data_IF_053378425300
#
_entry.id   IF_053378425300
#
_cell.length_a   1.000
_cell.length_b   1.000
_cell.length_c   1.000
_cell.angle_alpha   90.00
_cell.angle_beta   90.00
_cell.angle_gamma   90.00
#
_symmetry.space_group_name_H-M   'P 1'
#
loop_
_entity.id
_entity.type
_entity.pdbx_description
1 polymer ?
#
# COMPACT_ATOMS: atom_id res chain seq x y z
N UNK A 1 22.83 -47.32 -53.39
CA UNK A 1 23.13 -47.22 -51.71
C UNK A 1 23.13 -45.54 -51.32
N UNK A 2 23.15 -44.80 -52.23
CA UNK A 2 23.19 -43.22 -51.69
C UNK A 2 21.78 -42.79 -51.18
N UNK A 3 20.31 -43.14 -51.44
CA UNK A 3 19.42 -43.27 -51.39
C UNK A 3 18.93 -43.54 -49.11
N UNK A 4 19.49 -44.14 -48.88
CA UNK A 4 19.11 -44.42 -47.58
C UNK A 4 19.73 -43.17 -46.73
N UNK A 5 21.24 -43.42 -46.77
CA UNK A 5 21.74 -41.80 -45.96
C UNK A 5 21.65 -40.69 -46.18
N UNK A 6 20.68 -40.27 -47.70
CA UNK A 6 20.41 -39.37 -47.47
C UNK A 6 18.98 -39.15 -46.82
N UNK A 7 17.80 -39.80 -47.05
CA UNK A 7 17.10 -39.78 -46.31
C UNK A 7 16.93 -40.34 -44.77
N UNK A 8 17.82 -40.57 -44.23
CA UNK A 8 18.09 -40.51 -42.57
C UNK A 8 18.85 -39.52 -42.30
N UNK A 9 19.74 -38.85 -43.30
CA UNK A 9 20.28 -37.16 -42.94
C UNK A 9 18.72 -36.15 -42.92
N UNK A 10 17.88 -36.28 -44.04
CA UNK A 10 16.91 -35.33 -43.46
C UNK A 10 16.46 -35.62 -42.51
N UNK A 11 16.14 -36.68 -42.32
CA UNK A 11 15.07 -37.54 -41.11
C UNK A 11 15.79 -36.94 -39.56
N UNK A 12 16.81 -36.99 -39.79
CA UNK A 12 17.61 -36.45 -38.18
C UNK A 12 17.16 -34.47 -38.65
N UNK A 13 17.89 -34.54 -39.51
CA UNK A 13 17.69 -32.93 -39.57
C UNK A 13 16.36 -31.47 -39.02
N UNK A 14 15.08 -32.66 -39.72
CA UNK A 14 14.03 -32.71 -39.38
C UNK A 14 13.72 -32.84 -37.81
N UNK A 15 14.00 -34.00 -37.31
CA UNK A 15 13.75 -34.02 -35.95
C UNK A 15 14.53 -33.26 -35.23
N UNK A 16 16.01 -32.99 -35.50
CA UNK A 16 16.25 -32.05 -34.63
C UNK A 16 16.02 -30.87 -34.35
N UNK A 17 15.10 -30.00 -35.18
CA UNK A 17 15.01 -28.69 -35.90
C UNK A 17 13.21 -29.05 -35.09
N UNK A 18 12.84 -30.06 -35.22
CA UNK A 18 11.27 -29.98 -34.25
C UNK A 18 11.22 -29.81 -32.69
N UNK A 19 12.59 -30.46 -32.36
CA UNK A 19 12.89 -30.70 -30.66
C UNK A 19 13.70 -29.14 -30.28
N UNK A 20 14.30 -28.96 -30.87
CA UNK A 20 14.74 -27.43 -30.72
C UNK A 20 13.47 -26.66 -30.83
N UNK A 21 12.75 -26.34 -31.49
CA UNK A 21 11.62 -25.63 -31.82
C UNK A 21 10.45 -25.57 -30.75
N UNK A 22 10.58 -27.42 -30.27
CA UNK A 22 9.57 -27.41 -29.11
C UNK A 22 10.20 -26.94 -27.72
N UNK A 23 11.54 -27.10 -27.88
CA UNK A 23 12.58 -26.79 -26.31
C UNK A 23 12.37 -25.33 -26.11
N UNK A 24 12.44 -24.28 -27.41
CA UNK A 24 12.08 -22.93 -28.05
C UNK A 24 10.81 -22.59 -27.20
N UNK A 25 10.11 -23.21 -27.52
CA UNK A 25 8.65 -23.08 -27.23
C UNK A 25 7.86 -23.54 -25.16
N UNK A 26 8.60 -24.46 -25.38
CA UNK A 26 8.75 -24.95 -23.73
C UNK A 26 9.44 -23.67 -22.73
N UNK A 27 10.84 -23.21 -23.47
CA UNK A 27 11.32 -22.20 -22.65
C UNK A 27 10.60 -21.22 -22.72
N UNK A 28 9.90 -20.60 -23.60
CA UNK A 28 9.21 -19.08 -23.91
C UNK A 28 7.61 -19.10 -22.96
N UNK A 29 7.33 -20.18 -22.96
CA UNK A 29 6.15 -20.75 -21.49
C UNK A 29 6.51 -20.37 -20.44
N UNK A 30 7.72 -21.24 -20.03
CA UNK A 30 8.36 -21.08 -18.52
C UNK A 30 8.69 -19.86 -18.50
N UNK A 31 9.41 -18.92 -19.15
CA UNK A 31 9.43 -17.90 -18.81
C UNK A 31 8.24 -16.65 -18.60
N UNK A 32 7.32 -17.04 -19.51
CA UNK A 32 6.34 -16.07 -19.19
C UNK A 32 5.31 -16.55 -18.07
N UNK A 33 5.32 -17.69 -17.74
CA UNK A 33 5.12 -18.21 -16.16
C UNK A 33 5.92 -17.74 -15.17
N UNK A 34 7.17 -17.80 -14.90
CA UNK A 34 7.91 -17.36 -14.29
C UNK A 34 8.09 -15.38 -13.86
N UNK A 35 7.79 -14.96 -15.36
CA UNK A 35 7.34 -13.66 -14.99
C UNK A 35 6.08 -13.02 -14.18
N UNK A 36 4.78 -14.04 -14.76
CA UNK A 36 3.65 -13.47 -14.12
C UNK A 36 3.66 -14.12 -12.40
N UNK A 37 4.64 -15.01 -12.27
CA UNK A 37 5.13 -15.25 -10.61
C UNK A 37 5.81 -14.36 -9.47
N UNK A 38 6.97 -13.81 -10.76
CA UNK A 38 7.90 -12.73 -10.05
C UNK A 38 6.14 -11.26 -10.28
N UNK A 39 5.54 -10.83 -10.97
CA UNK A 39 4.67 -9.75 -10.97
C UNK A 39 3.94 -10.12 -9.66
N UNK A 40 3.62 -11.23 -9.24
CA UNK A 40 2.64 -11.53 -8.39
C UNK A 40 3.12 -11.28 -6.68
N UNK A 41 4.50 -11.83 -7.10
CA UNK A 41 5.43 -11.95 -5.43
C UNK A 41 5.47 -10.20 -5.58
N UNK A 42 5.75 -9.36 -6.48
CA UNK A 42 6.21 -8.07 -6.49
C UNK A 42 5.01 -7.42 -5.68
N UNK A 43 3.66 -7.72 -6.27
CA UNK A 43 2.52 -7.19 -5.99
C UNK A 43 2.54 -6.99 -4.66
N UNK A 44 1.86 -8.19 -4.13
CA UNK A 44 2.12 -8.29 -2.72
C UNK A 44 3.03 -8.50 -2.29
N UNK A 45 3.93 -7.92 -2.44
CA UNK A 45 5.09 -7.00 -1.48
C UNK A 45 4.88 -5.62 -1.33
N UNK A 46 5.05 -4.69 -2.79
CA UNK A 46 4.19 -3.39 -2.76
C UNK A 46 3.16 -3.41 -1.53
N UNK A 47 2.12 -3.89 -2.07
CA UNK A 47 0.83 -4.05 -0.71
C UNK A 47 1.02 -3.91 0.36
N UNK A 48 1.87 -5.04 0.68
CA UNK A 48 2.53 -5.06 2.33
C UNK A 48 3.42 -3.74 2.88
N UNK A 49 4.35 -3.85 2.13
CA UNK A 49 5.31 -2.30 2.43
C UNK A 49 4.28 -1.31 2.31
N UNK A 50 3.40 -0.90 1.67
CA UNK A 50 2.27 0.27 1.87
C UNK A 50 1.50 0.22 3.48
N UNK A 51 1.09 -1.38 3.23
CA UNK A 51 -0.02 -1.12 4.58
C UNK A 51 1.18 -1.06 5.64
N UNK A 52 2.00 -1.81 5.75
CA UNK A 52 2.98 -1.69 6.88
C UNK A 52 3.75 -0.02 7.27
N UNK A 53 3.97 0.66 5.90
CA UNK A 53 4.01 2.17 5.92
C UNK A 53 3.07 3.22 6.54
N UNK A 54 1.38 3.05 5.98
CA UNK A 54 0.72 3.15 6.29
C UNK A 54 0.38 2.92 7.91
N UNK A 55 0.28 2.13 8.22
CA UNK A 55 0.42 1.53 9.87
C UNK A 55 1.34 2.06 10.98
N UNK A 56 2.51 2.47 10.65
CA UNK A 56 3.76 2.67 11.19
C UNK A 56 3.27 4.46 11.41
N UNK A 57 2.44 5.13 10.29
CA UNK A 57 2.55 6.55 10.22
C UNK A 57 1.52 6.66 11.11
N UNK A 58 0.06 5.35 10.96
CA UNK A 58 -0.79 6.12 11.82
C UNK A 58 -0.24 5.61 13.78
N UNK A 59 0.52 4.88 13.93
CA UNK A 59 1.31 4.51 15.07
C UNK A 59 1.99 5.97 15.58
N UNK A 60 2.86 6.26 14.91
CA UNK A 60 3.56 7.33 14.79
C UNK A 60 2.87 8.96 15.18
N UNK A 61 1.74 9.11 14.60
CA UNK A 61 0.89 9.91 15.20
C UNK A 61 -0.32 9.20 16.28
N UNK A 62 -0.43 8.60 16.87
CA UNK A 62 -1.12 8.45 17.71
C UNK A 62 0.04 8.65 19.51
N UNK A 63 1.31 7.99 18.57
CA UNK A 63 2.51 8.11 19.62
C UNK A 63 2.97 9.76 19.68
N UNK A 64 2.64 10.89 18.71
CA UNK A 64 3.14 12.25 18.28
C UNK A 64 2.08 12.42 19.66
N UNK A 65 0.56 13.05 19.25
CA UNK A 65 -0.26 13.17 20.33
C UNK A 65 -0.37 13.09 21.84
N UNK A 66 0.02 12.29 22.30
CA UNK A 66 0.67 11.52 23.81
C UNK A 66 1.69 12.63 24.09
N UNK A 67 2.93 13.01 22.79
CA UNK A 67 3.84 13.27 23.61
C UNK A 67 3.78 14.70 23.50
N UNK A 68 4.29 15.76 24.71
CA UNK A 68 3.83 16.73 25.01
C UNK A 68 4.63 18.24 23.83
N UNK A 69 6.09 17.71 22.95
CA UNK A 69 6.53 18.41 22.14
C UNK A 69 6.40 17.65 20.85
N UNK A 70 6.35 18.26 19.94
CA UNK A 70 6.22 17.83 18.55
C UNK A 70 7.82 18.02 17.80
N UNK A 71 8.20 16.89 17.40
CA UNK A 71 9.08 17.23 16.35
C UNK A 71 8.71 16.99 15.09
N UNK A 72 7.90 18.27 14.73
CA UNK A 72 6.85 18.66 13.46
C UNK A 72 7.60 18.13 12.24
N UNK A 73 9.38 18.08 12.28
CA UNK A 73 10.14 17.98 10.77
C UNK A 73 9.96 16.35 10.79
N UNK A 74 10.01 15.89 12.18
CA UNK A 74 10.17 14.14 12.22
C UNK A 74 8.76 13.30 11.45
N UNK A 75 7.77 14.36 11.61
CA UNK A 75 6.54 13.88 10.87
C UNK A 75 6.01 14.28 9.81
N UNK A 76 6.45 15.31 8.98
CA UNK A 76 6.49 16.03 8.02
C UNK A 76 7.25 15.00 6.92
N UNK A 77 8.72 14.67 7.37
CA UNK A 77 10.02 13.70 6.62
C UNK A 77 8.77 12.19 6.50
N UNK A 78 8.07 11.43 7.29
CA UNK A 78 7.40 10.27 7.51
C UNK A 78 6.81 10.31 6.35
N UNK A 79 5.38 11.43 6.27
CA UNK A 79 4.76 11.57 4.96
C UNK A 79 5.27 11.20 4.02
N UNK A 80 6.57 12.15 3.65
CA UNK A 80 7.25 12.50 2.37
C UNK A 80 7.67 10.84 1.87
N UNK A 81 7.79 10.05 3.21
CA UNK A 81 8.41 8.92 2.45
C UNK A 81 7.04 7.53 2.44
N UNK A 82 6.20 8.09 2.75
CA UNK A 82 4.92 7.14 2.54
C UNK A 82 4.60 7.53 1.44
N UNK A 83 4.39 8.78 0.78
CA UNK A 83 4.35 9.82 -0.97
C UNK A 83 5.28 8.62 -1.60
N UNK A 84 6.36 9.24 -1.12
CA UNK A 84 7.72 8.22 -2.19
C UNK A 84 7.42 6.94 -2.76
N UNK A 85 7.01 6.00 -1.16
CA UNK A 85 6.70 4.59 -1.33
C UNK A 85 5.31 4.64 -2.69
N UNK A 86 4.23 5.43 -2.31
CA UNK A 86 3.04 5.36 -3.14
C UNK A 86 3.56 5.42 -4.55
N UNK A 87 4.40 6.53 -4.64
CA UNK A 87 4.98 6.55 -6.46
C UNK A 87 5.39 5.03 -6.76
N UNK A 88 6.79 5.22 -6.04
CA UNK A 88 7.57 3.78 -6.10
C UNK A 88 6.94 2.80 -6.53
N UNK A 89 5.80 2.10 -5.81
CA UNK A 89 4.78 0.60 -5.69
C UNK A 89 3.71 1.23 -7.13
N UNK A 90 3.59 2.35 -7.06
CA UNK A 90 2.27 2.27 -7.95
C UNK A 90 2.26 1.53 -8.97
N UNK A 91 2.70 1.00 -10.07
CA UNK A 91 2.84 0.01 -10.87
C UNK A 91 2.23 -1.27 -10.69
N UNK A 92 2.60 -2.13 -9.12
CA UNK A 92 2.16 -2.98 -8.73
C UNK A 92 0.77 -2.95 -7.83
N UNK A 93 0.77 -1.61 -7.53
CA UNK A 93 -1.51 -1.60 -6.92
C UNK A 93 -2.17 -1.39 -8.02
N UNK A 94 -3.23 -1.58 -7.43
CA UNK A 94 -4.41 -1.37 -8.22
C UNK A 94 -5.47 0.12 -8.00
N UNK A 95 -5.64 0.47 -8.91
CA UNK A 95 -6.30 1.87 -8.78
C UNK A 95 -7.15 1.92 -7.79
N UNK A 96 -7.83 1.38 -6.93
CA UNK A 96 -8.32 1.38 -6.21
C UNK A 96 -8.13 1.28 -5.21
N UNK A 97 -6.72 0.40 -4.66
CA UNK A 97 -5.38 0.35 -3.64
C UNK A 97 -4.90 1.69 -3.67
N UNK A 98 -4.11 2.58 -5.03
CA UNK A 98 -3.63 3.45 -4.47
C UNK A 98 -4.68 4.64 -4.36
N UNK A 99 -5.87 4.86 -4.32
CA UNK A 99 -7.06 5.88 -4.31
C UNK A 99 -6.92 5.24 -2.42
N UNK A 100 -7.03 4.17 -2.17
CA UNK A 100 -7.27 4.07 -0.74
C UNK A 100 -6.37 4.53 0.14
N UNK A 101 -5.21 4.04 -0.50
CA UNK A 101 -4.06 3.73 0.12
C UNK A 101 -3.39 5.81 0.22
N UNK A 102 -3.67 6.67 -0.74
CA UNK A 102 -3.32 8.14 -0.59
C UNK A 102 -5.01 8.90 0.46
N UNK A 103 -6.20 8.24 0.40
CA UNK A 103 -7.19 8.63 1.23
C UNK A 103 -6.44 8.57 2.35
N UNK A 104 -5.96 7.50 3.20
CA UNK A 104 -5.64 7.10 4.24
C UNK A 104 -4.94 8.02 4.73
N UNK A 105 -3.43 8.20 4.00
CA UNK A 105 -2.51 9.48 4.41
C UNK A 105 -3.20 10.54 4.61
N UNK A 106 -4.14 10.63 3.58
CA UNK A 106 -4.83 12.33 4.15
C UNK A 106 -5.53 12.39 4.99
N UNK A 107 -6.25 11.36 5.44
CA UNK A 107 -7.09 11.76 6.49
C UNK A 107 -6.42 11.78 8.12
N UNK A 108 -5.46 10.77 8.13
CA UNK A 108 -4.43 10.79 9.08
C UNK A 108 -3.87 12.68 9.13
N UNK A 109 -3.56 12.95 8.57
CA UNK A 109 -2.85 14.37 8.09
C UNK A 109 -4.10 15.31 8.82
N UNK A 110 -5.55 15.16 8.11
CA UNK A 110 -6.33 16.10 8.25
C UNK A 110 -6.80 15.99 9.88
N UNK A 111 -6.85 14.75 10.54
CA UNK A 111 -6.99 14.25 12.22
C UNK A 111 -6.21 14.83 13.02
N UNK A 112 -4.99 14.98 11.97
CA UNK A 112 -3.12 15.70 12.80
C UNK A 112 -3.60 17.28 13.15
N UNK A 113 -3.83 17.73 11.66
CA UNK A 113 -4.23 19.31 11.80
C UNK A 113 -5.15 19.75 12.64
N UNK A 114 -6.23 19.21 12.45
CA UNK A 114 -7.62 19.12 13.52
C UNK A 114 -7.32 19.04 15.04
N UNK A 115 -6.33 18.39 15.47
CA UNK A 115 -5.61 18.16 16.88
C UNK A 115 -5.15 18.98 17.50
N UNK A 116 -4.27 19.27 16.39
CA UNK A 116 -3.51 20.75 17.03
C UNK A 116 -3.67 21.92 16.72
N UNK A 117 -5.06 21.81 15.81
CA UNK A 117 -5.33 23.58 15.90
C UNK A 117 -6.28 23.83 17.01
N UNK A 118 -7.32 22.57 17.36
CA UNK A 118 -7.39 22.65 19.12
C UNK A 118 -6.84 22.81 20.16
N UNK A 119 -5.48 22.18 19.86
CA UNK A 119 -4.58 22.89 21.52
C UNK A 119 -4.23 24.21 21.17
N UNK A 120 -4.20 24.88 19.89
CA UNK A 120 -3.50 25.98 20.17
C UNK A 120 -4.55 26.98 20.78
N UNK A 121 -5.93 26.44 20.29
CA UNK A 121 -7.24 27.58 19.89
C UNK A 121 -7.34 27.24 21.91
N UNK A 122 -6.92 26.29 22.44
CA UNK A 122 -7.45 26.28 24.29
C UNK A 122 -6.29 26.90 24.86
N UNK A 123 -5.74 27.45 24.07
CA UNK A 123 -4.04 27.77 24.69
C UNK A 123 -4.56 29.15 24.88
N UNK A 124 -5.37 29.97 24.05
CA UNK A 124 -5.65 31.22 23.77
C UNK A 124 -7.22 31.58 24.82
N UNK A 125 -7.67 31.31 25.78
CA UNK A 125 -8.40 32.36 26.15
C UNK A 125 -9.58 31.66 27.42
N UNK A 126 -8.97 30.21 28.15
CA UNK A 126 -9.86 29.95 29.11
C UNK A 126 -9.15 29.44 30.24
N UNK A 127 -9.21 30.52 31.47
CA UNK A 127 -8.84 30.08 32.75
C UNK A 127 -9.35 28.38 33.09
N UNK A 128 -7.90 27.45 33.40
CA UNK A 128 -8.20 26.26 33.57
C UNK A 128 -9.87 25.51 35.24
N UNK A 129 -10.59 26.91 35.14
CA UNK A 129 -11.45 26.46 35.74
C UNK A 129 -12.78 25.63 34.97
N UNK A 130 -12.55 25.80 33.99
CA UNK A 130 -13.88 25.40 33.18
C UNK A 130 -13.89 23.79 32.53
N UNK A 131 -13.08 22.89 32.83
CA UNK A 131 -12.56 21.62 32.33
C UNK A 131 -14.07 20.41 32.49
N UNK A 132 -15.11 21.17 34.14
CA UNK A 132 -15.99 20.46 34.98
C UNK A 132 -17.31 20.69 34.08
N UNK A 133 -17.73 21.79 32.94
CA UNK A 133 -18.62 22.89 33.24
C UNK A 133 -19.23 21.88 31.72
N UNK A 134 -18.98 21.12 30.64
CA UNK A 134 -19.71 20.97 29.66
C UNK A 134 -19.08 19.76 28.73
N UNK A 135 -19.94 18.50 29.50
CA UNK A 135 -19.98 17.46 28.49
C UNK A 135 -21.25 17.58 27.06
N UNK A 136 -21.26 18.76 27.25
CA UNK A 136 -22.35 19.60 26.43
C UNK A 136 -21.84 20.60 25.44
N UNK A 137 -20.67 20.83 25.32
CA UNK A 137 -20.06 21.46 23.97
C UNK A 137 -19.07 21.02 23.82
N UNK A 138 -19.14 19.68 22.82
CA UNK A 138 -17.86 19.31 21.92
C UNK A 138 -17.61 20.64 21.21
N UNK A 139 -16.37 20.41 21.06
CA UNK A 139 -15.36 21.16 20.24
C UNK A 139 -16.33 21.57 18.69
N UNK A 140 -16.33 22.19 17.46
CA UNK A 140 -16.65 22.03 16.73
C UNK A 140 -16.19 21.15 15.74
N UNK A 141 -14.40 21.45 15.65
CA UNK A 141 -13.98 20.37 15.39
C UNK A 141 -14.28 18.68 15.51
N UNK A 142 -14.96 18.54 16.15
CA UNK A 142 -14.86 17.05 17.54
C UNK A 142 -15.94 16.26 15.64
N UNK A 143 -17.05 17.18 15.56
CA UNK A 143 -17.62 16.08 14.33
C UNK A 143 -16.62 16.15 13.11
N UNK A 144 -16.41 16.66 12.91
CA UNK A 144 -14.69 16.16 11.39
C UNK A 144 -14.13 15.56 11.58
N UNK A 145 -13.36 15.44 12.88
CA UNK A 145 -12.74 14.57 13.12
C UNK A 145 -12.96 13.42 13.64
N UNK A 146 -14.25 13.03 14.22
CA UNK A 146 -14.79 11.97 14.29
C UNK A 146 -14.93 11.27 12.72
N UNK A 147 -15.56 12.10 11.92
CA UNK A 147 -15.83 11.48 10.66
C UNK A 147 -14.43 10.87 10.59
N UNK A 148 -13.70 11.62 9.64
CA UNK A 148 -12.54 11.47 9.35
C UNK A 148 -11.81 9.97 9.98
N UNK A 149 -11.76 10.34 11.29
CA UNK A 149 -10.97 8.89 11.97
C UNK A 149 -12.62 7.84 11.59
N UNK A 150 -13.62 7.78 11.45
CA UNK A 150 -14.39 6.94 11.12
C UNK A 150 -14.03 6.23 9.52
N UNK A 151 -13.51 6.93 8.66
CA UNK A 151 -13.01 7.24 7.56
C UNK A 151 -11.66 6.21 6.99
N UNK A 152 -11.17 6.39 8.17
CA UNK A 152 -9.66 6.04 8.57
C UNK A 152 -9.91 4.61 8.85
N UNK A 153 -10.31 4.50 9.97
CA UNK A 153 -11.24 2.91 9.80
C UNK A 153 -11.66 2.25 8.91
N UNK A 154 -12.23 2.39 8.42
CA UNK A 154 -13.04 1.57 7.19
C UNK A 154 -11.71 1.75 6.12
N UNK A 155 -11.24 2.60 5.56
CA UNK A 155 -9.76 2.65 4.94
C UNK A 155 -8.69 1.59 5.06
N UNK A 156 -8.86 1.39 6.70
CA UNK A 156 -7.83 0.60 7.27
C UNK A 156 -8.20 -0.81 6.96
N UNK A 157 -9.68 -1.31 7.43
CA UNK A 157 -10.32 -2.47 7.02
C UNK A 157 -10.33 -3.00 5.69
N UNK A 158 -10.35 -2.15 4.64
CA UNK A 158 -10.46 -2.28 3.46
C UNK A 158 -8.88 -2.40 2.42
N UNK A 159 -8.20 -2.05 3.17
CA UNK A 159 -6.67 -1.90 2.95
C UNK A 159 -6.21 -3.74 3.40
N UNK A 160 -6.90 -3.99 4.50
CA UNK A 160 -6.25 -5.09 5.90
C UNK A 160 -6.83 -6.32 4.60
N UNK A 161 -8.36 -6.15 4.73
CA UNK A 161 -8.95 -7.03 3.84
C UNK A 161 -8.47 -7.32 2.62
N UNK A 162 -7.89 -6.40 1.59
CA UNK A 162 -7.58 -6.62 0.22
C UNK A 162 -5.99 -6.91 0.59
N UNK A 163 -5.06 -7.27 1.50
CA UNK A 163 -3.63 -7.66 1.40
C UNK A 163 -4.12 -9.44 1.77
N UNK A 164 -4.94 -9.06 3.15
CA UNK A 164 -5.24 -10.86 4.01
C UNK A 164 -5.60 -11.54 1.87
N UNK A 165 -6.63 -11.11 1.42
CA UNK A 165 -7.35 -11.88 0.33
C UNK A 165 -6.33 -12.16 -0.93
N UNK A 166 -4.93 -11.02 -1.19
CA UNK A 166 -3.92 -11.30 -1.75
C UNK A 166 -2.94 -12.35 -0.99
N UNK A 167 -2.76 -12.20 -0.17
CA UNK A 167 -2.19 -13.50 0.55
C UNK A 167 -1.98 -14.56 0.90
N UNK A 168 -3.45 -14.77 0.47
CA UNK A 168 -4.68 -16.10 0.18
C UNK A 168 -4.59 -16.38 -0.84
N UNK A 169 -4.36 -15.75 -1.85
CA UNK A 169 -4.64 -15.54 -3.34
C UNK A 169 -6.03 -15.84 -3.77
N UNK A 170 -7.05 -15.06 -2.80
CA UNK A 170 -8.57 -15.39 -3.46
C UNK A 170 -8.95 -14.10 -4.16
N UNK A 171 -7.89 -13.21 -4.16
CA UNK A 171 -8.15 -12.21 -5.27
C UNK A 171 -6.63 -11.57 -5.82
N UNK A 172 -7.00 -11.93 -7.13
CA UNK A 172 -5.98 -11.83 -8.37
C UNK A 172 -6.68 -10.69 -9.06
#
# INVERSE_FOLDING_TARGET
MVSDTVAVGVLTFVGTGLATAAGLWQWQRARVREARADFRAQRVEALREVWEALSDLEEAQRLSLTRREPPVAAEANRLTQVNLLLLRRSPFLRPDEQEWAQAFAQHLTEIDALIRAQAHDGQSGGSDAEWFVTTARQPPSSHVAAVAAHRLSELRLKLGHRYAAIVRGDSE
#
